data_IF_148678189803
#
_entry.id   IF_148678189803
#
_cell.length_a   1.000
_cell.length_b   1.000
_cell.length_c   1.000
_cell.angle_alpha   90.00
_cell.angle_beta   90.00
_cell.angle_gamma   90.00
#
_symmetry.space_group_name_H-M   'P 1'
#
loop_
_entity.id
_entity.type
_entity.pdbx_description
1 polymer ?
#
# COMPACT_ATOMS: atom_id res chain seq x y z
N UNK A 1 -3.57 76.89 1.08
CA UNK A 1 -2.77 75.62 0.71
C UNK A 1 -2.89 74.49 1.16
N UNK A 2 -3.33 74.48 2.35
CA UNK A 2 -3.35 73.39 3.79
C UNK A 2 -4.55 71.76 3.38
N UNK A 3 -5.37 72.30 2.32
CA UNK A 3 -6.09 71.41 1.93
C UNK A 3 -5.83 70.50 0.86
N UNK A 4 -4.89 71.12 -0.18
CA UNK A 4 -4.19 70.11 -0.83
C UNK A 4 -2.94 69.48 0.18
N UNK A 5 -2.32 69.81 0.84
CA UNK A 5 -1.57 69.12 1.24
C UNK A 5 -2.14 67.56 2.33
N UNK A 6 -3.30 67.99 2.77
CA UNK A 6 -4.17 66.74 3.46
C UNK A 6 -4.76 66.09 2.77
N UNK A 7 -5.23 66.37 1.29
CA UNK A 7 -5.44 65.40 0.14
C UNK A 7 -4.56 64.70 -0.04
N UNK A 8 -3.34 65.11 -0.40
CA UNK A 8 -2.17 64.25 -0.74
C UNK A 8 -2.11 63.43 0.58
N UNK A 9 -1.97 63.58 1.31
CA UNK A 9 -1.41 62.52 2.42
C UNK A 9 -2.23 61.53 2.64
N UNK A 10 -4.16 61.96 2.82
CA UNK A 10 -4.90 60.76 2.26
C UNK A 10 -5.12 59.52 1.37
N UNK A 11 -4.42 60.37 0.24
CA UNK A 11 -4.28 59.69 -0.65
C UNK A 11 -3.12 58.47 -0.78
N UNK A 12 -2.24 59.13 -0.36
CA UNK A 12 -0.75 58.22 0.19
C UNK A 12 -1.25 56.90 1.09
N UNK A 13 -1.85 57.47 2.04
CA UNK A 13 -2.45 56.16 3.14
C UNK A 13 -2.87 55.40 2.46
N UNK A 14 -4.67 55.52 1.57
CA UNK A 14 -5.29 54.84 1.38
C UNK A 14 -3.77 53.94 0.40
N UNK A 15 -2.96 54.41 -0.80
CA UNK A 15 -2.55 53.57 -1.38
C UNK A 15 -1.38 52.94 -0.78
N UNK A 16 -0.87 52.71 0.42
CA UNK A 16 -0.12 51.86 1.12
C UNK A 16 -1.32 51.17 2.12
N UNK A 17 -2.12 51.53 2.52
CA UNK A 17 -3.23 50.27 2.87
C UNK A 17 -3.33 49.50 1.60
N UNK A 18 -3.67 50.06 0.30
CA UNK A 18 -4.22 48.77 -0.92
C UNK A 18 -2.77 47.64 -1.11
N UNK A 19 -1.82 48.28 -0.78
CA UNK A 19 -0.66 47.71 -1.29
C UNK A 19 -0.17 46.39 0.10
N UNK A 20 -0.72 46.91 1.13
CA UNK A 20 -0.37 45.93 2.06
C UNK A 20 -1.53 44.79 2.17
N UNK A 21 -2.84 45.42 1.90
CA UNK A 21 -3.68 43.97 1.53
C UNK A 21 -3.80 42.95 0.50
N UNK A 22 -2.40 43.82 -0.61
CA UNK A 22 -2.16 42.88 -1.68
C UNK A 22 -1.27 41.72 -1.62
N UNK A 23 -0.34 42.04 0.03
CA UNK A 23 0.28 40.91 0.85
C UNK A 23 2.23 41.96 0.37
N UNK A 24 1.92 42.92 0.58
CA UNK A 24 3.54 43.76 0.55
C UNK A 24 3.16 44.30 2.01
N UNK A 25 4.63 44.41 2.56
CA UNK A 25 4.37 44.38 4.34
C UNK A 25 4.23 45.78 4.37
N UNK A 26 4.34 46.78 5.48
CA UNK A 26 4.74 47.82 5.68
C UNK A 26 5.46 48.87 5.36
N UNK A 27 6.48 48.22 5.57
CA UNK A 27 7.52 49.14 4.82
C UNK A 27 7.90 48.82 3.13
N UNK A 28 7.92 47.95 2.30
CA UNK A 28 7.28 47.63 0.81
C UNK A 28 6.76 48.60 0.61
N UNK A 29 5.36 48.89 1.18
CA UNK A 29 3.71 49.51 0.54
C UNK A 29 4.42 50.83 0.42
N UNK A 30 5.28 51.89 1.49
CA UNK A 30 5.54 52.97 1.49
C UNK A 30 6.83 53.32 0.02
N UNK A 31 7.43 52.11 -0.01
CA UNK A 31 8.40 52.24 -1.51
C UNK A 31 7.45 52.19 -2.75
N UNK A 32 6.48 51.37 -2.11
CA UNK A 32 5.89 51.51 -3.45
C UNK A 32 4.92 52.21 -3.63
N UNK A 33 4.46 53.56 -2.57
CA UNK A 33 3.85 54.37 -2.70
C UNK A 33 4.86 55.62 -2.96
N UNK A 34 6.07 55.60 -2.83
CA UNK A 34 6.46 57.19 -2.80
C UNK A 34 8.26 57.14 -3.41
N UNK A 35 8.49 55.36 -3.51
CA UNK A 35 10.35 55.34 -3.76
C UNK A 35 10.15 55.15 -5.89
N UNK A 36 11.55 55.45 -5.98
CA UNK A 36 11.77 55.64 -7.48
C UNK A 36 11.73 54.22 -8.13
N UNK A 37 11.58 54.38 -9.28
CA UNK A 37 11.54 52.96 -10.11
C UNK A 37 12.50 52.06 -9.54
N UNK A 38 13.72 52.34 -9.40
CA UNK A 38 15.09 51.40 -9.04
C UNK A 38 14.51 50.56 -7.77
N UNK A 39 13.92 51.06 -6.33
CA UNK A 39 13.51 50.84 -5.24
C UNK A 39 12.08 49.81 -5.68
N UNK A 40 11.22 50.12 -6.52
CA UNK A 40 10.18 49.48 -6.72
C UNK A 40 10.55 48.09 -7.58
N UNK A 41 11.76 48.07 -8.39
CA UNK A 41 11.81 46.57 -8.89
C UNK A 41 12.77 46.07 -7.57
N UNK A 42 13.16 46.65 -6.70
CA UNK A 42 13.85 45.71 -5.88
C UNK A 42 13.23 44.90 -4.67
N UNK A 43 11.75 45.90 -4.62
CA UNK A 43 10.92 45.21 -3.70
C UNK A 43 10.02 43.68 -4.55
N UNK A 44 9.59 43.91 -6.14
CA UNK A 44 9.27 43.19 -6.77
C UNK A 44 10.42 42.13 -6.89
N UNK A 45 11.68 42.44 -7.29
CA UNK A 45 12.59 40.74 -7.21
C UNK A 45 12.76 40.31 -5.48
N UNK A 46 12.58 41.02 -4.64
CA UNK A 46 11.92 40.60 -3.13
C UNK A 46 11.03 39.80 -2.88
N UNK A 47 10.01 39.91 -3.64
CA UNK A 47 8.96 38.72 -3.76
C UNK A 47 8.99 38.11 -4.60
N UNK A 48 9.89 37.87 -5.22
CA UNK A 48 10.30 36.14 -6.28
C UNK A 48 9.80 36.76 -7.58
N UNK A 49 9.17 38.21 -7.96
CA UNK A 49 8.72 37.89 -9.34
C UNK A 49 10.03 38.42 -10.80
N UNK A 50 9.99 37.45 -11.46
CA UNK A 50 11.01 37.61 -12.23
C UNK A 50 10.90 38.78 -12.94
N UNK A 51 12.67 38.74 -13.62
CA UNK A 51 13.25 40.33 -14.43
C UNK A 51 12.48 40.33 -15.60
N UNK A 52 11.65 39.80 -16.42
CA UNK A 52 11.22 39.22 -17.37
C UNK A 52 9.66 39.66 -17.09
N UNK A 53 9.00 39.23 -16.11
CA UNK A 53 7.72 40.11 -15.86
C UNK A 53 8.28 41.39 -15.09
N UNK A 54 8.85 42.10 -14.30
CA UNK A 54 9.05 43.15 -14.04
C UNK A 54 9.07 44.38 -15.36
N UNK A 55 9.57 43.51 -16.10
CA UNK A 55 10.09 44.70 -17.35
C UNK A 55 8.82 44.77 -18.05
N UNK A 56 7.73 44.00 -18.21
CA UNK A 56 6.30 44.11 -18.79
C UNK A 56 5.20 44.97 -17.59
N UNK A 57 5.82 44.98 -16.68
CA UNK A 57 4.67 45.38 -15.59
C UNK A 57 4.58 47.60 -16.08
N UNK A 58 3.59 47.62 -15.84
CA UNK A 58 3.49 49.56 -15.00
C UNK A 58 3.58 49.68 -14.28
N UNK A 59 4.30 51.00 -14.15
CA UNK A 59 4.76 51.23 -12.27
C UNK A 59 2.98 51.88 -11.80
N UNK A 60 2.43 51.31 -12.04
CA UNK A 60 0.74 52.29 -11.96
C UNK A 60 0.36 51.39 -10.87
N UNK A 61 -0.36 51.65 -10.02
CA UNK A 61 -1.22 51.10 -8.80
C UNK A 61 -1.61 50.00 -8.98
N UNK A 62 -2.38 49.63 -9.88
CA UNK A 62 -3.08 48.63 -9.96
C UNK A 62 -2.45 47.28 -10.35
N UNK A 63 -1.14 47.52 -11.24
CA UNK A 63 -0.33 46.70 -11.54
C UNK A 63 0.62 46.29 -10.99
N UNK A 64 1.07 46.96 -9.82
CA UNK A 64 1.50 46.57 -8.78
C UNK A 64 1.13 45.74 -7.33
N UNK A 65 -0.46 45.98 -7.32
CA UNK A 65 -1.37 45.49 -6.66
C UNK A 65 -1.22 44.02 -7.33
N UNK A 66 -2.03 43.73 -8.51
CA UNK A 66 -1.80 42.17 -9.06
C UNK A 66 -0.94 41.32 -9.09
N UNK A 67 0.58 42.60 -9.21
CA UNK A 67 1.91 41.76 -8.87
C UNK A 67 1.92 41.41 -7.86
N UNK A 68 1.38 41.85 -6.47
CA UNK A 68 1.71 41.37 -5.11
C UNK A 68 0.75 40.28 -4.79
N UNK A 69 -0.17 40.76 -4.97
CA UNK A 69 -1.51 39.28 -5.17
C UNK A 69 -1.05 38.03 -5.71
N UNK A 70 -0.12 38.08 -7.05
CA UNK A 70 0.09 36.70 -7.70
C UNK A 70 1.68 36.62 -6.96
N UNK A 71 2.67 36.94 -6.88
CA UNK A 71 3.56 36.86 -5.77
C UNK A 71 3.12 36.02 -4.09
N UNK A 72 2.32 36.58 -3.63
CA UNK A 72 1.47 36.40 -2.40
C UNK A 72 1.28 34.31 -2.63
N UNK A 73 -0.07 34.22 -4.36
CA UNK A 73 -0.66 33.39 -4.43
C UNK A 73 0.53 32.35 -3.90
N UNK A 74 1.53 32.79 -5.28
CA UNK A 74 2.85 31.32 -5.89
C UNK A 74 3.77 30.93 -4.16
N UNK A 75 4.13 32.47 -2.99
CA UNK A 75 4.46 31.86 -1.57
C UNK A 75 3.45 30.83 -1.07
N UNK A 76 2.21 30.77 -1.04
CA UNK A 76 1.38 29.97 -0.65
C UNK A 76 1.82 28.51 -1.04
N UNK A 77 1.44 28.47 -2.26
CA UNK A 77 1.94 27.00 -3.57
C UNK A 77 3.12 26.28 -2.77
N UNK A 78 3.85 27.30 -2.95
CA UNK A 78 5.32 26.97 -2.56
C UNK A 78 5.21 26.50 -0.68
N UNK A 79 4.61 27.32 -0.23
CA UNK A 79 4.84 26.61 1.19
C UNK A 79 4.53 25.46 1.13
N UNK A 80 3.17 25.26 0.76
CA UNK A 80 2.30 23.90 0.63
C UNK A 80 2.67 22.93 -0.01
N UNK A 81 4.10 22.75 -1.18
CA UNK A 81 4.59 21.55 -1.93
C UNK A 81 5.30 21.81 -0.82
N UNK A 82 6.13 22.35 0.25
CA UNK A 82 7.41 22.30 0.46
C UNK A 82 6.58 21.42 2.17
N UNK A 83 5.64 21.50 2.49
CA UNK A 83 4.84 20.75 3.19
C UNK A 83 4.42 19.63 3.22
N UNK A 84 4.27 19.01 1.91
CA UNK A 84 4.13 17.65 1.15
C UNK A 84 5.43 17.00 1.72
N UNK A 85 6.30 17.76 1.03
CA UNK A 85 7.85 17.36 0.81
C UNK A 85 8.20 16.64 2.02
N UNK A 86 8.15 17.88 2.97
CA UNK A 86 8.69 17.64 4.57
C UNK A 86 7.97 16.31 5.23
N UNK A 87 6.65 16.09 4.72
CA UNK A 87 5.73 14.61 5.30
C UNK A 87 6.01 13.58 4.65
N UNK A 88 6.33 13.70 3.29
CA UNK A 88 6.79 12.32 2.57
C UNK A 88 8.09 11.83 2.65
N UNK A 89 9.23 13.08 3.23
CA UNK A 89 10.44 12.43 3.41
C UNK A 89 10.29 11.92 4.95
N UNK A 90 9.17 12.33 6.01
CA UNK A 90 9.41 11.99 7.24
C UNK A 90 9.10 10.28 7.08
N UNK A 91 8.39 9.95 6.35
CA UNK A 91 7.39 8.86 5.80
C UNK A 91 8.82 7.62 4.78
N UNK A 92 9.62 8.11 4.48
CA UNK A 92 10.55 7.54 3.61
C UNK A 92 10.51 7.37 2.52
N UNK A 93 9.41 8.29 1.91
CA UNK A 93 8.90 8.30 0.43
C UNK A 93 9.42 9.02 -0.80
N UNK A 94 9.40 8.41 -1.47
CA UNK A 94 10.01 9.03 -3.03
C UNK A 94 9.27 10.64 -3.28
N UNK A 95 10.11 10.96 -3.94
CA UNK A 95 9.45 12.51 -4.67
C UNK A 95 8.00 12.01 -5.59
N UNK A 96 8.24 11.20 -6.43
CA UNK A 96 6.75 10.36 -6.74
C UNK A 96 5.54 10.23 -6.17
N UNK A 97 5.85 9.95 -5.09
CA UNK A 97 4.33 9.72 -3.86
C UNK A 97 4.22 10.45 -3.40
N UNK A 98 4.41 12.23 -3.05
CA UNK A 98 4.26 13.24 -2.79
C UNK A 98 3.68 14.79 -3.52
N UNK A 99 3.83 14.18 -4.88
CA UNK A 99 3.21 15.33 -5.92
C UNK A 99 2.10 15.89 -5.42
N UNK A 100 0.96 15.13 -4.99
CA UNK A 100 -0.40 15.80 -4.45
C UNK A 100 -0.55 15.29 -2.92
N UNK A 101 -1.49 16.33 -2.42
CA UNK A 101 -1.94 15.35 -1.32
C UNK A 101 -2.70 14.00 -1.61
N UNK A 102 -3.58 13.89 -1.99
CA UNK A 102 -3.90 12.37 -2.62
C UNK A 102 -2.73 11.54 -2.46
N UNK A 103 -2.00 11.43 -3.54
CA UNK A 103 -1.04 10.62 -3.54
C UNK A 103 -0.23 10.50 -2.16
N UNK A 104 -0.12 11.60 -1.53
CA UNK A 104 0.87 11.49 -0.34
C UNK A 104 -0.02 10.49 0.99
N UNK A 105 -1.41 10.53 0.82
CA UNK A 105 -2.29 9.93 1.91
C UNK A 105 -1.73 8.20 1.61
N UNK A 106 -2.26 8.27 0.22
CA UNK A 106 -2.32 6.42 -0.08
C UNK A 106 -1.38 6.33 -0.43
N UNK A 107 0.47 6.32 -0.09
CA UNK A 107 1.38 6.24 0.33
C UNK A 107 1.81 6.05 1.66
N UNK A 108 0.97 6.81 2.43
CA UNK A 108 1.03 6.97 3.87
C UNK A 108 0.77 5.58 4.13
N UNK A 109 -0.81 5.42 3.88
CA UNK A 109 -1.79 4.18 4.14
C UNK A 109 -0.59 2.80 3.74
N UNK A 110 -0.25 2.89 2.78
CA UNK A 110 0.54 1.84 2.00
C UNK A 110 1.53 1.65 3.00
N UNK A 111 2.36 2.28 3.46
CA UNK A 111 3.65 2.47 4.08
C UNK A 111 3.27 2.08 5.62
N UNK A 112 2.23 2.13 6.36
CA UNK A 112 1.21 1.73 7.27
C UNK A 112 1.33 0.12 7.58
N UNK A 113 0.50 -0.16 6.10
CA UNK A 113 0.26 -1.26 6.08
C UNK A 113 1.58 -2.38 5.65
N UNK A 114 2.60 -1.85 5.29
CA UNK A 114 3.91 -2.36 5.14
C UNK A 114 4.61 -2.60 6.36
N UNK A 115 4.15 -0.90 6.99
CA UNK A 115 5.06 -1.81 8.56
C UNK A 115 4.50 -2.22 9.32
N UNK A 116 3.23 -2.43 9.53
CA UNK A 116 2.29 -3.78 10.46
C UNK A 116 2.85 -4.95 9.75
N UNK A 117 3.09 -5.33 8.15
CA UNK A 117 3.44 -6.63 7.83
C UNK A 117 4.83 -6.81 8.03
N UNK A 118 6.25 -5.89 8.19
CA UNK A 118 7.20 -5.49 8.81
C UNK A 118 7.22 -6.32 10.42
N UNK A 119 6.18 -5.54 10.95
CA UNK A 119 6.10 -6.04 12.61
C UNK A 119 5.80 -7.23 12.94
N UNK A 120 5.02 -8.16 11.86
CA UNK A 120 4.24 -9.32 12.57
C UNK A 120 4.28 -10.25 11.40
N UNK A 121 5.90 -10.84 11.52
CA UNK A 121 6.51 -11.57 10.19
C UNK A 121 6.23 -12.66 10.72
N UNK A 122 5.35 -13.36 10.86
CA UNK A 122 4.73 -14.96 11.05
C UNK A 122 4.10 -15.01 9.88
N UNK A 123 4.43 -16.27 9.58
CA UNK A 123 4.46 -17.27 7.89
C UNK A 123 3.81 -18.23 8.59
N UNK A 124 2.48 -18.81 7.76
CA UNK A 124 2.23 -19.79 7.55
C UNK A 124 3.72 -21.48 7.16
N UNK A 125 3.54 -22.20 7.43
CA UNK A 125 4.15 -23.46 7.06
C UNK A 125 3.34 -24.76 6.63
N UNK A 126 3.59 -25.45 5.76
CA UNK A 126 2.65 -26.53 5.54
C UNK A 126 3.97 -27.78 5.02
N UNK A 127 3.49 -28.56 6.11
CA UNK A 127 5.11 -29.70 5.99
C UNK A 127 4.29 -31.12 5.74
N UNK A 128 4.10 -31.93 4.81
CA UNK A 128 3.84 -33.30 4.33
C UNK A 128 4.76 -34.18 4.46
N UNK A 129 4.17 -35.56 4.71
CA UNK A 129 5.08 -36.77 5.31
C UNK A 129 4.62 -37.58 4.63
N UNK A 130 5.66 -38.73 3.85
CA UNK A 130 5.18 -39.81 3.46
C UNK A 130 5.21 -40.58 4.04
N UNK A 131 4.53 -42.24 4.07
CA UNK A 131 4.76 -43.52 4.51
C UNK A 131 6.04 -43.83 4.41
N UNK A 132 6.51 -43.68 3.40
CA UNK A 132 8.53 -44.30 2.88
C UNK A 132 9.02 -43.55 3.83
N UNK A 133 8.46 -42.48 4.39
CA UNK A 133 9.87 -41.70 5.15
C UNK A 133 10.58 -41.56 4.04
N UNK A 134 10.67 -41.28 2.32
CA UNK A 134 11.49 -40.62 1.73
C UNK A 134 11.56 -38.93 1.75
N UNK A 135 12.55 -38.48 2.15
CA UNK A 135 12.29 -36.87 2.11
C UNK A 135 12.05 -36.14 0.69
N UNK A 136 12.82 -36.97 -0.04
CA UNK A 136 12.92 -36.96 -1.64
C UNK A 136 12.05 -37.20 -2.44
N UNK A 137 10.89 -37.39 -2.47
CA UNK A 137 10.21 -37.87 -3.72
C UNK A 137 9.34 -37.15 -4.76
N UNK A 138 10.67 -37.58 -5.63
CA UNK A 138 10.19 -37.28 -7.01
C UNK A 138 8.72 -36.78 -7.37
N UNK A 139 7.91 -38.04 -6.82
CA UNK A 139 6.30 -37.43 -6.33
C UNK A 139 5.90 -36.34 -6.26
N UNK A 140 5.85 -35.64 -5.39
CA UNK A 140 5.70 -34.30 -4.81
C UNK A 140 6.65 -33.26 -5.57
N UNK A 141 7.64 -33.30 -6.39
CA UNK A 141 8.15 -32.23 -6.98
C UNK A 141 7.52 -32.67 -8.49
N UNK A 142 7.22 -33.67 -8.94
CA UNK A 142 6.48 -33.28 -10.03
C UNK A 142 4.93 -33.14 -9.93
N UNK A 143 4.29 -33.11 -8.72
CA UNK A 143 3.28 -33.13 -8.48
C UNK A 143 2.60 -31.33 -8.25
N UNK A 144 3.68 -30.60 -7.66
CA UNK A 144 4.11 -28.96 -7.62
C UNK A 144 4.77 -28.54 -9.08
N UNK A 145 4.91 -29.42 -9.76
CA UNK A 145 5.08 -28.68 -11.11
C UNK A 145 4.43 -28.60 -12.13
N UNK A 146 3.62 -29.91 -11.88
CA UNK A 146 2.16 -30.38 -12.40
C UNK A 146 1.42 -29.31 -11.91
N UNK A 147 1.18 -28.42 -10.78
CA UNK A 147 0.36 -27.65 -9.76
C UNK A 147 0.76 -26.17 -10.42
N UNK A 148 1.65 -25.84 -10.62
CA UNK A 148 2.11 -24.76 -11.23
C UNK A 148 1.68 -23.82 -12.35
N UNK A 149 1.10 -24.59 -12.99
CA UNK A 149 0.85 -24.22 -14.46
C UNK A 149 -0.69 -24.31 -14.72
N UNK A 150 -1.37 -24.53 -13.81
CA UNK A 150 -3.02 -24.75 -13.24
C UNK A 150 -3.58 -23.27 -13.07
N UNK A 151 -4.89 -22.87 -13.65
CA UNK A 151 -5.43 -21.50 -13.01
C UNK A 151 -5.98 -21.92 -11.95
N UNK A 152 -6.31 -20.92 -10.81
CA UNK A 152 -7.20 -21.00 -10.00
C UNK A 152 -8.44 -22.32 -10.06
N UNK A 153 -9.54 -21.55 -11.16
CA UNK A 153 -10.41 -22.63 -11.34
C UNK A 153 -10.46 -24.15 -11.53
N UNK A 154 -9.16 -24.57 -12.01
CA UNK A 154 -8.77 -25.82 -12.17
C UNK A 154 -8.35 -26.64 -10.74
N UNK A 155 -7.74 -25.86 -10.37
CA UNK A 155 -7.54 -26.24 -9.15
C UNK A 155 -8.48 -26.66 -7.86
N UNK A 156 -9.18 -25.29 -7.73
CA UNK A 156 -10.34 -25.57 -7.13
C UNK A 156 -11.60 -27.05 -7.89
N UNK A 157 -12.03 -27.18 -9.20
CA UNK A 157 -12.52 -28.31 -9.79
C UNK A 157 -11.58 -29.34 -9.47
N UNK A 158 -10.32 -29.55 -9.04
CA UNK A 158 -9.39 -30.54 -8.45
C UNK A 158 -9.81 -31.22 -6.99
N UNK A 159 -10.00 -30.05 -6.02
CA UNK A 159 -9.74 -29.98 -4.73
C UNK A 159 -10.93 -30.55 -4.43
N UNK A 160 -12.11 -29.74 -4.98
CA UNK A 160 -13.44 -30.23 -5.04
C UNK A 160 -14.04 -32.06 -5.25
N UNK A 161 -13.31 -32.52 -6.27
CA UNK A 161 -13.22 -33.40 -7.29
C UNK A 161 -12.73 -34.51 -5.89
N UNK A 162 -11.65 -34.50 -4.83
CA UNK A 162 -10.95 -34.93 -4.34
C UNK A 162 -11.96 -35.01 -2.92
N UNK A 163 -12.33 -33.96 -2.96
CA UNK A 163 -13.61 -33.41 -1.17
C UNK A 163 -14.91 -35.01 -1.33
N UNK A 164 -15.06 -34.43 -2.94
CA UNK A 164 -16.38 -35.97 -3.59
C UNK A 164 -16.29 -36.37 -3.78
N UNK A 165 -14.87 -37.17 -4.08
CA UNK A 165 -14.78 -38.86 -4.47
C UNK A 165 -13.41 -39.28 -3.70
N UNK A 166 -13.67 -39.70 -2.56
CA UNK A 166 -12.75 -40.02 -1.56
C UNK A 166 -12.21 -41.87 -2.47
N UNK A 167 -11.24 -41.78 -3.30
CA UNK A 167 -11.04 -42.83 -3.87
C UNK A 167 -9.53 -43.49 -2.61
N UNK A 168 -9.76 -45.09 -2.31
CA UNK A 168 -8.35 -46.00 -1.73
C UNK A 168 -7.15 -45.17 -1.93
N UNK A 169 -6.35 -44.18 -1.49
CA UNK A 169 -5.02 -43.88 -2.16
C UNK A 169 -4.42 -43.87 -1.17
N UNK A 170 -2.96 -44.05 -0.68
CA UNK A 170 -2.16 -44.00 0.12
C UNK A 170 -1.81 -43.47 1.47
N UNK A 171 -1.73 -43.19 2.43
CA UNK A 171 -1.91 -42.60 3.65
C UNK A 171 -0.25 -41.72 4.19
N UNK A 172 -0.92 -40.03 4.02
CA UNK A 172 0.44 -39.78 3.83
C UNK A 172 0.22 -38.48 5.47
N UNK A 173 0.58 -38.05 6.41
CA UNK A 173 0.44 -37.10 7.43
C UNK A 173 0.89 -35.58 7.10
N UNK A 174 0.45 -35.13 7.51
CA UNK A 174 0.84 -33.13 7.54
C UNK A 174 0.31 -32.72 8.48
N UNK A 175 1.78 -31.70 8.86
CA UNK A 175 1.51 -30.42 10.11
C UNK A 175 1.54 -29.23 9.75
N UNK A 176 0.72 -28.73 10.00
CA UNK A 176 0.78 -26.69 10.01
C UNK A 176 1.45 -26.21 11.03
N UNK A 177 2.54 -25.63 10.88
CA UNK A 177 2.78 -24.37 11.62
C UNK A 177 2.93 -22.85 11.53
N UNK A 178 2.87 -22.26 12.33
CA UNK A 178 3.22 -20.56 12.52
C UNK A 178 4.12 -20.45 13.01
N UNK A 179 5.27 -19.74 12.31
CA UNK A 179 6.52 -19.43 13.23
C UNK A 179 6.79 -17.94 12.70
N UNK A 180 7.69 -17.55 13.51
CA UNK A 180 8.22 -15.75 12.81
C UNK A 180 9.23 -16.25 11.52
N UNK A 181 9.64 -15.49 10.71
CA UNK A 181 10.25 -15.60 9.30
C UNK A 181 11.79 -15.81 9.69
N UNK A 182 12.24 -15.65 10.79
CA UNK A 182 13.25 -15.85 11.08
C UNK A 182 13.94 -17.20 11.66
N UNK A 183 12.44 -17.66 12.12
CA UNK A 183 12.48 -19.06 12.54
C UNK A 183 12.06 -20.34 11.59
N UNK A 184 12.01 -19.81 10.07
CA UNK A 184 11.69 -20.76 9.20
C UNK A 184 12.77 -21.68 8.48
N UNK A 185 13.99 -21.17 8.99
CA UNK A 185 14.83 -22.19 8.67
C UNK A 185 14.92 -23.19 9.54
N UNK A 186 14.96 -22.68 11.25
CA UNK A 186 15.16 -23.91 11.96
C UNK A 186 14.36 -24.55 11.95
N UNK A 187 12.89 -24.38 11.67
CA UNK A 187 11.47 -25.14 11.87
C UNK A 187 11.69 -26.29 10.43
N UNK A 188 12.32 -25.61 9.40
CA UNK A 188 12.32 -26.82 8.08
C UNK A 188 13.30 -27.41 8.13
N UNK A 189 14.57 -27.36 8.88
CA UNK A 189 15.45 -28.18 9.38
C UNK A 189 14.95 -29.79 9.88
N UNK A 190 13.99 -28.39 11.61
CA UNK A 190 14.15 -29.69 12.28
C UNK A 190 12.75 -30.45 11.84
N UNK A 191 12.16 -30.35 10.74
CA UNK A 191 10.78 -31.10 10.22
C UNK A 191 11.54 -32.31 9.53
N UNK A 192 12.40 -31.46 8.40
CA UNK A 192 13.09 -32.63 7.12
C UNK A 192 13.79 -33.71 8.16
N UNK A 193 14.32 -33.16 9.90
CA UNK A 193 14.96 -34.34 10.23
C UNK A 193 14.01 -35.77 10.26
N UNK A 194 12.54 -35.28 10.51
CA UNK A 194 11.51 -36.09 10.85
C UNK A 194 10.53 -36.47 10.09
N UNK A 195 11.58 -36.42 8.71
CA UNK A 195 11.06 -36.70 7.32
C UNK A 195 9.90 -36.00 6.74
N UNK A 196 9.76 -35.44 7.56
CA UNK A 196 8.82 -34.10 6.31
C UNK A 196 9.24 -33.25 5.72
N UNK A 197 8.80 -33.23 4.14
CA UNK A 197 8.71 -32.20 3.27
C UNK A 197 7.72 -31.36 3.50
N UNK A 198 8.71 -29.67 2.92
CA UNK A 198 7.82 -28.68 3.00
C UNK A 198 6.96 -28.30 1.48
N UNK A 199 5.28 -28.11 1.85
CA UNK A 199 4.70 -27.94 0.46
C UNK A 199 4.85 -26.48 0.85
N UNK A 200 4.42 -26.09 1.74
CA UNK A 200 3.83 -24.36 1.55
C UNK A 200 5.11 -23.79 2.35
N UNK A 201 5.11 -22.32 1.98
CA UNK A 201 5.84 -20.99 2.87
C UNK A 201 5.34 -19.87 2.52
N UNK A 202 4.63 -19.24 3.38
CA UNK A 202 4.02 -18.34 2.97
C UNK A 202 3.42 -17.39 3.62
N UNK A 203 3.02 -15.98 3.64
CA UNK A 203 2.05 -15.30 4.58
C UNK A 203 0.45 -15.24 4.24
N UNK A 204 0.22 -16.08 3.26
CA UNK A 204 -1.57 -16.71 3.71
C UNK A 204 -1.88 -15.61 2.48
N UNK A 205 -1.14 -14.45 2.01
CA UNK A 205 -1.70 -13.46 0.62
C UNK A 205 -1.82 -14.14 -0.38
N UNK A 206 -0.80 -15.22 -1.03
CA UNK A 206 -0.98 -14.89 -2.54
C UNK A 206 -2.11 -16.55 -2.54
N UNK A 207 -3.14 -16.54 -2.92
CA UNK A 207 -4.07 -17.32 -2.86
C UNK A 207 -4.00 -18.58 -3.69
N UNK A 208 -3.39 -18.27 -5.03
CA UNK A 208 -3.26 -19.45 -6.13
C UNK A 208 -1.67 -20.60 -5.11
N UNK A 209 -1.16 -19.54 -4.81
CA UNK A 209 0.34 -20.67 -4.11
C UNK A 209 -0.66 -21.38 -2.66
N UNK A 210 -1.56 -20.82 -1.96
CA UNK A 210 -2.30 -21.63 -1.29
C UNK A 210 -2.95 -22.40 -1.71
N UNK A 211 -3.57 -22.30 -2.62
CA UNK A 211 -4.53 -23.12 -3.38
C UNK A 211 -3.60 -24.51 -4.20
N UNK A 212 -2.43 -24.31 -4.31
CA UNK A 212 -1.34 -25.13 -5.04
C UNK A 212 -1.39 -26.00 -4.30
N UNK A 213 -1.03 -25.66 -2.58
CA UNK A 213 -0.48 -26.27 -1.42
C UNK A 213 -1.63 -27.02 -1.15
N UNK A 214 -2.93 -26.59 -0.54
CA UNK A 214 -4.05 -27.23 -0.73
C UNK A 214 -4.02 -28.27 -1.81
N UNK A 215 -4.48 -28.33 -2.78
CA UNK A 215 -4.55 -29.62 -3.66
C UNK A 215 -3.50 -30.48 -4.12
N UNK A 216 -1.90 -29.97 -3.28
CA UNK A 216 -1.02 -31.14 -3.35
C UNK A 216 -1.52 -31.74 -2.15
N UNK A 217 -2.17 -31.72 -1.16
CA UNK A 217 -2.31 -32.39 -0.10
C UNK A 217 -3.68 -33.38 -0.07
N UNK A 218 -4.69 -32.59 -1.05
CA UNK A 218 -5.74 -33.12 -1.31
C UNK A 218 -5.24 -34.65 -1.88
N UNK A 219 -4.78 -34.37 -2.75
CA UNK A 219 -3.98 -35.43 -3.82
C UNK A 219 -3.02 -36.61 -2.31
N UNK A 220 -2.03 -36.30 -1.88
CA UNK A 220 -1.44 -36.77 -0.83
C UNK A 220 -1.79 -37.41 0.36
N UNK A 221 -2.79 -36.92 0.69
CA UNK A 221 -3.72 -37.03 1.94
C UNK A 221 -5.03 -38.30 1.86
N UNK A 222 -5.00 -39.64 2.53
CA UNK A 222 -5.64 -40.27 2.55
C UNK A 222 -7.43 -40.42 2.95
N UNK A 223 -7.20 -40.04 4.24
CA UNK A 223 -8.37 -39.99 5.13
C UNK A 223 -9.22 -38.78 5.35
N UNK A 224 -10.37 -39.49 4.52
CA UNK A 224 -11.56 -37.59 4.55
C UNK A 224 -11.17 -37.29 5.63
N UNK A 225 -11.38 -37.76 6.87
CA UNK A 225 -11.43 -37.04 8.29
C UNK A 225 -10.19 -36.01 8.62
N UNK A 226 -9.16 -37.21 7.63
CA UNK A 226 -7.73 -36.04 7.99
C UNK A 226 -7.67 -34.79 7.03
N UNK A 227 -8.25 -35.30 5.92
CA UNK A 227 -8.47 -34.02 4.88
C UNK A 227 -9.23 -32.94 5.46
N UNK A 228 -10.40 -33.05 5.79
CA UNK A 228 -11.37 -32.00 7.09
C UNK A 228 -10.67 -31.57 7.74
N UNK A 229 -9.60 -32.57 8.87
CA UNK A 229 -8.92 -32.03 9.67
C UNK A 229 -8.18 -30.89 9.23
N UNK A 230 -7.44 -31.22 8.37
CA UNK A 230 -6.04 -30.40 7.52
C UNK A 230 -6.75 -28.70 7.04
N UNK A 231 -7.84 -29.10 6.41
CA UNK A 231 -8.59 -27.84 5.94
C UNK A 231 -9.00 -27.09 7.41
N UNK A 232 -9.78 -26.87 8.12
CA UNK A 232 -9.82 -26.80 9.44
C UNK A 232 -8.53 -26.04 10.17
N UNK A 233 -7.64 -26.59 10.18
CA UNK A 233 -6.26 -26.34 10.69
C UNK A 233 -5.30 -25.23 10.10
N UNK A 234 -5.73 -25.22 8.53
CA UNK A 234 -4.83 -24.48 7.28
C UNK A 234 -5.97 -22.98 8.28
N UNK A 235 -7.24 -23.11 8.01
CA UNK A 235 -8.22 -21.81 7.62
C UNK A 235 -8.27 -21.13 8.89
N UNK A 236 -7.90 -21.73 9.73
CA UNK A 236 -7.69 -21.42 11.50
C UNK A 236 -6.40 -20.68 11.48
N UNK A 237 -5.15 -21.32 10.78
CA UNK A 237 -3.74 -20.89 10.46
C UNK A 237 -4.13 -19.79 9.91
N UNK A 238 -4.31 -19.40 9.01
CA UNK A 238 -4.79 -18.28 8.27
C UNK A 238 -5.32 -16.90 9.57
N UNK A 239 -6.74 -18.00 9.74
CA UNK A 239 -6.85 -16.39 10.99
C UNK A 239 -6.05 -16.05 11.65
N UNK A 240 -4.96 -16.97 11.79
CA UNK A 240 -4.46 -16.39 13.14
C UNK A 240 -3.30 -15.59 12.84
N UNK A 241 -2.75 -15.27 11.46
CA UNK A 241 -2.21 -14.63 10.80
C UNK A 241 -2.59 -13.27 11.11
N UNK A 242 -1.82 -12.21 11.18
CA UNK A 242 -1.34 -10.61 10.78
C UNK A 242 -2.10 -10.07 9.96
N UNK A 243 -2.37 -10.84 8.72
CA UNK A 243 -2.48 -10.13 7.41
C UNK A 243 -3.92 -10.50 7.23
N UNK A 244 -4.69 -9.26 6.70
CA UNK A 244 -6.18 -9.31 6.22
C UNK A 244 -6.35 -9.90 5.35
N UNK A 245 -5.81 -9.99 3.95
CA UNK A 245 -5.77 -10.92 2.62
C UNK A 245 -5.47 -12.03 3.33
N UNK A 246 -4.67 -12.88 4.59
CA UNK A 246 -5.25 -14.13 4.62
C UNK A 246 -5.88 -14.52 5.56
N UNK A 247 -6.82 -13.51 5.89
CA UNK A 247 -8.03 -13.86 6.51
C UNK A 247 -9.12 -13.77 5.31
N UNK A 248 -8.95 -13.17 4.38
CA UNK A 248 -10.21 -13.02 3.33
C UNK A 248 -9.79 -14.17 2.36
N UNK A 249 -8.67 -15.10 2.33
CA UNK A 249 -8.34 -15.96 1.60
C UNK A 249 -8.49 -16.97 2.35
N UNK A 250 -8.89 -17.14 3.88
CA UNK A 250 -9.27 -18.42 4.28
C UNK A 250 -10.73 -18.18 4.63
N UNK A 251 -11.23 -17.19 4.27
CA UNK A 251 -12.84 -17.58 4.19
C UNK A 251 -13.32 -18.01 2.39
N UNK A 252 -12.36 -17.40 1.61
CA UNK A 252 -12.63 -18.35 0.52
C UNK A 252 -11.88 -19.59 0.15
N UNK A 253 -11.74 -20.49 1.28
CA UNK A 253 -10.94 -21.89 0.93
C UNK A 253 -12.29 -21.97 1.98
N UNK A 254 -12.62 -21.76 3.12
CA UNK A 254 -13.59 -22.08 3.36
C UNK A 254 -15.62 -22.09 2.87
N UNK A 255 -15.38 -20.96 2.03
CA UNK A 255 -16.66 -21.20 1.10
C UNK A 255 -16.17 -22.53 0.32
N UNK A 256 -14.97 -22.57 -0.59
CA UNK A 256 -15.18 -23.66 -1.51
C UNK A 256 -15.04 -25.10 -1.30
N UNK A 257 -14.98 -25.38 0.35
CA UNK A 257 -14.67 -26.17 1.49
C UNK A 257 -16.42 -26.72 2.03
N UNK A 258 -16.86 -25.39 2.00
CA UNK A 258 -18.90 -25.42 2.24
C UNK A 258 -19.85 -25.78 1.07
N UNK A 259 -19.29 -25.38 0.05
CA UNK A 259 -19.72 -25.84 -1.32
C UNK A 259 -19.60 -27.37 -1.52
N UNK A 260 -19.20 -27.84 -0.73
CA UNK A 260 -19.49 -29.98 -0.87
C UNK A 260 -20.93 -30.22 -0.01
N UNK A 261 -21.75 -29.51 0.58
CA UNK A 261 -23.01 -29.72 0.82
C UNK A 261 -24.33 -29.69 -0.10
N UNK A 262 -24.76 -28.67 -1.09
CA UNK A 262 -25.13 -28.22 -1.79
C UNK A 262 -25.71 -29.17 -3.35
N UNK A 263 -24.32 -29.58 -4.01
CA UNK A 263 -24.58 -29.99 -5.50
C UNK A 263 -24.99 -31.36 -5.31
N UNK A 264 -25.28 -32.25 -4.40
CA UNK A 264 -25.26 -33.83 -4.48
C UNK A 264 -27.21 -34.40 -4.58
N UNK A 265 -27.86 -33.11 -3.86
CA UNK A 265 -29.32 -33.77 -3.10
C UNK A 265 -29.82 -33.73 -4.51
N UNK A 266 -29.81 -33.30 -5.49
CA UNK A 266 -31.10 -32.43 -6.65
C UNK A 266 -30.54 -33.30 -7.82
N UNK A 267 -29.85 -33.94 -8.27
CA UNK A 267 -29.63 -35.20 -8.90
C UNK A 267 -29.57 -36.82 -9.06
N UNK A 268 -30.71 -37.32 -7.68
CA UNK A 268 -30.84 -38.70 -7.93
C UNK A 268 -31.93 -38.59 -9.25
N UNK A 269 -32.02 -39.29 -10.42
CA UNK A 269 -32.62 -39.89 -10.99
C UNK A 269 -33.71 -40.88 -10.44
#
# INVERSE_FOLDING_TARGET
>A
MANKRRRKKSEKKEKIYKYENAGYTKRESKILAKGNKKEIVTVLKKKGIKEKQINKITFDTTSLIQAGKKAKYNEKQRLAKQRLAREGKMWGLSSSDYQTRKKLDEAIEREKGNFLERRNPFKLLIFYKDITGESDSKYIHDLKRRQGTRTNSEIVSSILGWLNNPAPLYLGEVKTRIVREQEVGKVTSAMHKLKYIRIYNGKGIEFNRLLQAVDSIMVGVYDPTQRDKYLKEIIKGLYSLPYEQAHKNADRLKEIFETKKEDWYTNEW
#
